data_IF_063208995535
#
_entry.id   IF_063208995535
#
_cell.length_a   1.000
_cell.length_b   1.000
_cell.length_c   1.000
_cell.angle_alpha   90.00
_cell.angle_beta   90.00
_cell.angle_gamma   90.00
#
_symmetry.space_group_name_H-M   'P 1'
#
loop_
_entity.id
_entity.type
_entity.pdbx_description
1 polymer ?
#
# COMPACT_ATOMS: atom_id res chain seq x y z
N UNK A 1 -2.10 -19.46 19.60
CA UNK A 1 -0.85 -18.84 20.57
C UNK A 1 -1.28 -17.46 21.26
N UNK A 2 -1.92 -16.73 22.21
CA UNK A 2 -2.36 -15.09 22.89
C UNK A 2 -0.90 -14.72 22.64
N UNK A 3 -1.06 -13.72 22.19
CA UNK A 3 0.05 -13.04 22.62
C UNK A 3 -0.55 -11.96 23.66
N UNK A 4 0.50 -11.79 24.77
CA UNK A 4 0.26 -10.90 25.74
C UNK A 4 0.17 -9.48 25.37
N UNK A 5 -0.26 -8.40 25.90
CA UNK A 5 -0.69 -7.31 25.60
C UNK A 5 0.21 -6.04 25.82
N UNK A 6 1.39 -6.35 25.48
CA UNK A 6 2.83 -5.90 26.00
C UNK A 6 3.62 -6.14 24.99
N UNK A 7 3.38 -6.55 23.72
CA UNK A 7 4.02 -6.66 22.77
C UNK A 7 5.26 -5.76 22.48
N UNK A 8 5.46 -4.53 22.89
CA UNK A 8 6.67 -3.71 22.54
C UNK A 8 7.62 -4.30 23.56
N UNK A 9 7.43 -4.26 24.83
CA UNK A 9 8.18 -4.66 25.64
C UNK A 9 9.12 -6.02 25.41
N UNK A 10 8.41 -6.83 24.93
CA UNK A 10 8.92 -8.36 24.95
C UNK A 10 9.79 -8.03 23.50
N UNK A 11 9.23 -6.99 22.68
CA UNK A 11 10.32 -7.45 21.37
C UNK A 11 11.43 -6.50 21.10
N UNK A 12 11.73 -5.04 22.22
CA UNK A 12 12.64 -4.24 22.78
C UNK A 12 13.66 -5.74 23.50
N UNK A 13 13.08 -6.86 24.23
CA UNK A 13 14.30 -6.92 24.97
C UNK A 13 14.68 -8.43 24.17
N UNK A 14 14.52 -8.61 22.70
CA UNK A 14 15.00 -9.67 22.09
C UNK A 14 15.78 -9.20 20.50
N UNK A 15 15.62 -7.24 20.37
CA UNK A 15 16.91 -6.42 19.63
C UNK A 15 17.63 -5.79 19.81
N UNK A 16 17.86 -5.98 21.41
CA UNK A 16 18.61 -4.80 21.87
C UNK A 16 20.08 -4.76 21.67
N UNK A 17 20.76 -5.36 20.37
CA UNK A 17 22.03 -4.91 20.08
C UNK A 17 22.55 -4.64 18.77
N UNK A 18 22.24 -3.32 18.21
CA UNK A 18 23.08 -2.87 17.04
C UNK A 18 22.96 -3.51 15.68
N UNK A 19 21.44 -2.97 15.25
CA UNK A 19 20.30 -3.30 14.32
C UNK A 19 20.72 -1.80 13.31
N UNK A 20 21.10 -1.91 12.18
CA UNK A 20 21.30 -0.76 11.39
C UNK A 20 19.84 0.05 10.90
N UNK A 21 20.11 1.28 11.43
CA UNK A 21 19.04 2.29 10.91
C UNK A 21 17.73 1.85 10.15
N UNK A 22 17.63 1.05 8.83
CA UNK A 22 16.35 0.45 8.36
C UNK A 22 15.78 -0.98 8.66
N UNK A 23 16.67 -0.82 9.57
CA UNK A 23 16.09 -2.49 10.50
C UNK A 23 15.00 -1.63 11.29
N UNK A 24 15.51 -1.09 12.08
CA UNK A 24 14.85 -0.34 13.15
C UNK A 24 13.83 0.17 12.40
N UNK A 25 13.73 1.01 11.19
CA UNK A 25 12.74 1.44 10.66
C UNK A 25 11.52 0.23 10.17
N UNK A 26 11.76 -1.03 9.59
CA UNK A 26 11.72 -2.13 9.60
C UNK A 26 10.54 -2.59 10.65
N UNK A 27 11.72 -2.35 11.76
CA UNK A 27 11.50 -3.22 13.70
C UNK A 27 10.02 -2.55 13.83
N UNK A 28 10.11 -0.89 13.66
CA UNK A 28 8.96 -0.10 13.92
C UNK A 28 7.53 -0.42 13.19
N UNK A 29 7.53 -0.66 11.90
CA UNK A 29 7.08 -1.27 10.67
C UNK A 29 6.15 -2.38 11.49
N UNK A 30 7.22 -3.72 11.96
CA UNK A 30 6.99 -4.61 12.47
C UNK A 30 6.29 -5.02 13.81
N UNK A 31 6.85 -3.72 14.25
CA UNK A 31 6.11 -3.48 15.85
C UNK A 31 4.27 -3.17 15.56
N UNK A 32 4.57 -1.92 14.63
CA UNK A 32 2.97 -1.71 14.62
C UNK A 32 2.08 -2.35 13.67
N UNK A 33 2.60 -3.76 12.78
CA UNK A 33 2.08 -4.54 12.78
C UNK A 33 1.56 -5.07 12.92
N UNK A 34 1.77 -6.14 14.30
CA UNK A 34 1.23 -6.85 15.41
C UNK A 34 -0.35 -5.94 15.36
N UNK A 35 -0.18 -5.25 15.81
CA UNK A 35 -1.19 -4.28 16.39
C UNK A 35 -2.41 -3.86 15.35
N UNK A 36 -1.81 -3.42 14.10
CA UNK A 36 -2.35 -3.13 12.72
C UNK A 36 -3.73 -4.80 11.99
N UNK A 37 -2.65 -5.96 12.19
CA UNK A 37 -2.97 -7.18 11.27
C UNK A 37 -4.06 -8.27 12.55
N UNK A 38 -3.72 -7.85 13.87
CA UNK A 38 -4.25 -8.98 14.74
C UNK A 38 -5.83 -8.34 14.80
N UNK A 39 -6.20 -7.64 14.35
CA UNK A 39 -7.82 -6.54 14.30
C UNK A 39 -7.50 -6.13 13.01
N UNK A 40 -8.68 -7.01 12.18
CA UNK A 40 -8.87 -6.43 10.63
C UNK A 40 -10.15 -5.81 10.94
N UNK A 41 -10.82 -5.65 12.37
CA UNK A 41 -11.97 -4.73 12.31
C UNK A 41 -12.00 -3.54 13.65
N UNK A 42 -12.05 -2.81 13.15
CA UNK A 42 -12.29 -1.78 13.88
C UNK A 42 -11.36 -0.63 13.70
N UNK A 43 -10.43 0.02 15.13
CA UNK A 43 -9.52 1.13 15.23
C UNK A 43 -7.89 1.23 14.75
N UNK A 44 -7.74 -0.36 14.41
CA UNK A 44 -6.50 -0.73 14.00
C UNK A 44 -6.67 -0.60 12.56
N UNK A 45 -7.42 -0.77 11.65
CA UNK A 45 -7.94 -0.60 10.40
C UNK A 45 -7.74 1.03 9.77
N UNK A 46 -8.14 1.88 10.50
CA UNK A 46 -8.07 3.40 10.49
C UNK A 46 -6.45 4.05 10.64
N UNK A 47 -6.24 3.74 11.77
CA UNK A 47 -4.96 3.90 12.02
C UNK A 47 -3.53 3.55 11.81
N UNK A 48 -4.26 2.35 10.30
CA UNK A 48 -2.81 2.42 9.57
C UNK A 48 -3.51 2.88 8.35
N UNK A 49 -4.60 3.40 7.88
CA UNK A 49 -4.64 4.29 6.54
C UNK A 49 -4.61 5.66 6.88
N UNK A 50 -4.26 6.36 8.02
CA UNK A 50 -4.17 7.68 8.64
C UNK A 50 -2.69 7.70 8.47
N UNK A 51 -1.71 6.41 8.50
CA UNK A 51 -0.61 6.37 8.95
C UNK A 51 0.25 6.54 6.90
N UNK A 52 -0.87 5.30 5.88
CA UNK A 52 -0.21 5.31 4.72
C UNK A 52 -0.61 6.32 4.46
N UNK A 53 -1.96 7.36 4.60
CA UNK A 53 -1.91 8.68 3.41
C UNK A 53 -1.25 9.60 4.04
N UNK A 54 -0.46 9.54 4.80
CA UNK A 54 0.10 10.92 5.86
C UNK A 54 1.79 10.67 5.22
N UNK A 55 1.98 9.02 5.22
CA UNK A 55 2.87 8.47 4.39
C UNK A 55 3.36 8.65 2.62
N UNK A 56 1.66 8.63 1.98
CA UNK A 56 1.88 9.01 0.37
C UNK A 56 1.82 10.35 0.12
N UNK A 57 1.23 11.28 1.46
CA UNK A 57 1.32 13.22 1.16
C UNK A 57 2.87 13.55 1.25
N UNK A 58 3.90 12.78 2.21
CA UNK A 58 4.79 13.25 2.24
C UNK A 58 6.09 12.78 1.17
N UNK A 59 5.73 11.61 0.56
CA UNK A 59 6.70 11.16 -0.49
C UNK A 59 5.88 11.33 -1.58
N UNK A 60 5.02 12.39 -1.71
CA UNK A 60 4.87 12.81 -3.24
C UNK A 60 5.36 14.42 -3.30
N UNK A 61 6.46 14.56 -2.15
CA UNK A 61 6.82 15.64 -2.56
C UNK A 61 8.26 15.63 -3.34
N UNK A 62 8.98 16.45 -4.04
CA UNK A 62 10.28 16.70 -4.80
C UNK A 62 11.31 16.11 -3.41
N UNK A 63 11.13 16.86 -2.49
CA UNK A 63 12.09 16.88 -1.57
C UNK A 63 12.08 15.58 -0.88
N UNK A 64 11.23 14.42 -1.12
CA UNK A 64 11.42 13.37 -0.35
C UNK A 64 12.49 12.57 -0.59
N UNK A 65 13.15 11.12 0.06
CA UNK A 65 13.68 10.43 0.09
C UNK A 65 13.65 9.20 -0.08
N UNK A 66 14.41 8.28 -0.23
CA UNK A 66 14.48 6.79 -0.45
C UNK A 66 14.30 6.30 1.40
N UNK A 67 13.98 4.87 1.15
CA UNK A 67 13.44 4.43 2.88
C UNK A 67 14.88 4.55 3.12
N UNK A 68 15.67 3.67 2.73
CA UNK A 68 17.30 3.04 2.36
C UNK A 68 18.09 4.38 2.00
N UNK A 69 18.56 5.38 3.11
CA UNK A 69 19.27 6.42 2.72
C UNK A 69 20.99 5.67 3.62
N UNK A 70 21.96 5.54 2.77
CA UNK A 70 23.63 5.78 3.57
C UNK A 70 23.65 6.46 4.44
N UNK A 71 23.96 6.33 5.61
CA UNK A 71 24.64 6.98 6.69
C UNK A 71 26.20 7.36 6.67
N UNK A 72 26.33 8.39 6.56
CA UNK A 72 28.34 8.36 6.51
C UNK A 72 28.44 9.00 7.93
N UNK A 73 27.87 9.55 9.09
CA UNK A 73 28.03 10.12 9.92
C UNK A 73 27.24 9.98 10.92
N UNK A 74 27.22 10.05 12.05
CA UNK A 74 26.28 9.67 13.27
C UNK A 74 25.18 10.99 13.33
N UNK A 75 25.48 12.35 13.15
CA UNK A 75 24.84 12.90 12.75
C UNK A 75 23.56 13.04 12.17
N UNK A 76 23.82 12.55 10.68
CA UNK A 76 23.26 12.36 9.70
C UNK A 76 22.53 10.86 9.89
N UNK A 77 22.12 10.61 11.30
CA UNK A 77 21.21 9.10 11.20
C UNK A 77 19.69 10.26 11.93
N UNK A 78 19.69 10.96 12.72
CA UNK A 78 18.22 11.92 13.00
C UNK A 78 17.54 11.93 11.92
N UNK A 79 18.67 12.15 10.71
CA UNK A 79 17.59 12.66 9.34
C UNK A 79 16.89 11.41 8.84
N UNK A 80 16.82 9.93 9.15
CA UNK A 80 16.46 8.76 8.26
C UNK A 80 15.99 8.47 9.35
N UNK A 81 15.43 8.73 10.52
CA UNK A 81 14.71 8.57 11.80
C UNK A 81 13.11 9.43 11.57
N UNK A 82 12.78 9.61 10.13
CA UNK A 82 11.59 10.81 10.35
C UNK A 82 10.25 9.65 9.48
N UNK A 83 9.28 10.75 9.60
CA UNK A 83 7.93 10.18 9.36
C UNK A 83 7.96 9.53 7.97
N UNK A 84 8.57 9.67 7.21
CA UNK A 84 8.73 8.90 5.61
C UNK A 84 9.01 7.24 5.92
N UNK A 85 9.88 7.51 6.25
CA UNK A 85 10.78 5.99 6.53
C UNK A 85 10.10 5.35 7.72
N UNK A 86 9.16 5.72 8.53
CA UNK A 86 8.42 4.64 9.44
C UNK A 86 6.58 4.81 8.71
N UNK A 87 6.47 5.60 8.02
CA UNK A 87 4.98 5.61 7.85
C UNK A 87 5.04 4.95 6.19
N UNK A 88 6.44 4.48 5.15
CA UNK A 88 6.23 4.15 4.18
C UNK A 88 6.92 2.79 4.01
N UNK A 89 7.73 2.48 5.03
CA UNK A 89 8.30 1.27 5.51
C UNK A 89 7.22 0.51 5.81
N UNK A 90 6.22 0.70 7.16
CA UNK A 90 5.27 0.40 7.55
C UNK A 90 4.33 -0.27 6.59
N UNK A 91 3.98 0.44 5.15
CA UNK A 91 2.93 0.55 4.37
C UNK A 91 3.44 -0.48 3.11
N UNK A 92 4.36 -0.48 2.97
CA UNK A 92 5.27 -1.40 1.55
C UNK A 92 5.58 -2.53 2.43
N UNK A 93 5.80 -2.76 3.84
CA UNK A 93 5.98 -4.05 4.52
C UNK A 93 4.15 -5.07 4.71
N UNK A 94 3.24 -3.96 4.42
CA UNK A 94 1.94 -4.52 4.66
C UNK A 94 1.55 -4.93 3.33
N UNK A 95 1.62 -4.45 1.96
CA UNK A 95 1.54 -4.50 0.60
C UNK A 95 2.61 -5.81 0.63
N UNK A 96 3.59 -6.00 1.03
CA UNK A 96 4.33 -7.06 0.89
C UNK A 96 3.09 -8.61 1.30
N UNK A 97 2.88 -8.14 2.98
CA UNK A 97 2.14 -9.22 3.57
C UNK A 97 1.12 -9.33 2.62
N UNK A 98 0.10 -8.72 1.68
CA UNK A 98 -1.02 -8.45 1.52
C UNK A 98 -0.77 -9.36 0.07
N UNK A 99 0.39 -9.06 -0.20
CA UNK A 99 1.19 -10.01 -1.82
C UNK A 99 1.50 -11.63 -1.33
N UNK A 100 1.97 -11.65 -0.30
CA UNK A 100 2.39 -12.68 0.04
C UNK A 100 1.90 -14.03 0.85
N UNK A 101 0.29 -13.13 1.18
CA UNK A 101 -0.63 -14.06 2.41
C UNK A 101 -0.06 -14.21 3.97
N UNK A 102 -0.62 -14.28 4.74
CA UNK A 102 -0.18 -14.11 5.92
C UNK A 102 0.36 -15.63 6.64
N UNK A 103 0.38 -16.30 5.86
CA UNK A 103 0.82 -17.62 6.17
C UNK A 103 2.55 -17.62 6.02
N UNK A 104 2.78 -17.14 4.48
CA UNK A 104 4.41 -17.32 4.08
C UNK A 104 4.94 -16.69 5.20
N UNK A 105 3.97 -15.02 4.71
CA UNK A 105 5.16 -13.49 5.31
C UNK A 105 5.31 -14.33 7.02
N UNK A 106 3.98 -14.73 8.06
CA UNK A 106 4.78 -15.32 9.39
C UNK A 106 5.81 -15.89 9.55
N UNK A 107 5.15 -17.33 8.52
CA UNK A 107 6.46 -18.21 8.46
C UNK A 107 8.12 -17.32 8.30
N UNK A 108 8.44 -17.11 6.95
CA UNK A 108 9.36 -16.11 6.51
C UNK A 108 9.40 -15.09 7.74
N UNK A 109 9.25 -14.07 8.28
CA UNK A 109 9.39 -13.67 9.91
C UNK A 109 9.99 -14.57 10.38
N UNK A 110 9.37 -15.39 11.28
CA UNK A 110 9.77 -16.49 12.35
C UNK A 110 10.93 -16.90 11.84
N UNK A 111 11.28 -17.51 10.57
CA UNK A 111 12.78 -18.08 10.05
C UNK A 111 14.27 -16.94 9.81
N UNK A 112 13.36 -15.52 9.55
CA UNK A 112 14.35 -14.55 9.72
C UNK A 112 14.99 -14.60 11.53
N UNK A 113 14.05 -14.07 12.25
CA UNK A 113 14.22 -13.61 13.41
C UNK A 113 15.11 -14.98 14.08
N UNK A 114 14.37 -16.66 13.72
CA UNK A 114 15.91 -17.84 14.22
C UNK A 114 16.91 -16.96 13.84
N UNK A 115 17.03 -16.68 12.56
CA UNK A 115 18.13 -16.89 11.58
C UNK A 115 19.96 -16.10 12.02
N UNK A 116 18.61 -14.76 12.47
CA UNK A 116 19.52 -13.56 12.78
C UNK A 116 19.91 -13.19 14.49
N UNK A 117 18.98 -13.92 15.24
CA UNK A 117 18.78 -14.18 16.24
C UNK A 117 20.21 -14.05 17.20
N UNK A 118 20.94 -12.95 17.97
CA UNK A 118 22.19 -12.95 18.27
C UNK A 118 23.15 -12.23 17.29
N UNK A 119 22.90 -11.95 16.37
CA UNK A 119 23.59 -11.59 15.40
C UNK A 119 23.16 -10.08 14.69
N UNK A 120 24.00 -9.17 13.73
CA UNK A 120 23.22 -8.36 13.18
C UNK A 120 23.11 -8.72 11.87
N UNK A 121 22.03 -8.21 10.94
CA UNK A 121 21.55 -8.30 9.54
C UNK A 121 21.71 -6.87 8.70
N UNK A 122 21.38 -7.25 7.70
CA UNK A 122 21.18 -6.31 6.74
C UNK A 122 19.83 -6.20 5.79
N UNK A 123 19.14 -5.28 5.10
CA UNK A 123 17.85 -5.30 4.46
C UNK A 123 18.00 -6.88 3.92
N UNK A 124 18.87 -6.67 3.18
CA UNK A 124 18.78 -7.81 1.90
C UNK A 124 18.91 -9.46 2.61
N UNK A 125 19.12 -9.38 4.03
CA UNK A 125 18.95 -10.62 4.58
C UNK A 125 17.68 -10.93 4.75
N UNK A 126 16.83 -9.41 5.51
CA UNK A 126 15.33 -10.04 5.66
C UNK A 126 14.77 -10.07 3.78
N UNK A 127 15.00 -9.65 3.19
CA UNK A 127 14.01 -10.22 1.27
C UNK A 127 14.75 -11.38 1.38
N UNK A 128 15.81 -11.94 1.56
CA UNK A 128 16.43 -13.30 1.13
C UNK A 128 15.57 -14.34 1.89
N UNK A 129 15.87 -14.04 2.82
CA UNK A 129 14.56 -14.84 3.96
C UNK A 129 13.32 -15.31 3.76
N UNK A 130 12.70 -14.13 3.09
CA UNK A 130 11.43 -14.35 2.87
C UNK A 130 11.18 -14.81 1.31
N UNK A 131 12.00 -14.46 0.20
CA UNK A 131 12.41 -15.02 -1.25
C UNK A 131 12.43 -16.61 -1.18
N UNK A 132 13.07 -17.19 0.04
CA UNK A 132 13.67 -18.31 0.41
C UNK A 132 12.17 -19.34 0.94
N UNK A 133 11.02 -18.70 1.36
CA UNK A 133 10.14 -19.02 1.79
C UNK A 133 8.72 -18.82 0.80
N UNK A 134 9.06 -17.88 0.61
CA UNK A 134 7.60 -17.63 -0.34
C UNK A 134 8.10 -18.26 -2.14
N UNK A 135 9.34 -18.65 -2.31
CA UNK A 135 9.51 -19.31 -3.74
C UNK A 135 9.78 -17.66 -5.09
N UNK A 136 9.44 -16.96 -4.31
CA UNK A 136 9.65 -15.37 -5.19
C UNK A 136 10.53 -14.74 -5.13
N UNK A 137 10.99 -13.73 -5.78
CA UNK A 137 12.35 -13.01 -6.08
C UNK A 137 11.58 -11.80 -5.17
N UNK A 138 11.81 -11.60 -4.00
CA UNK A 138 11.21 -10.48 -3.29
C UNK A 138 12.08 -9.64 -3.12
N UNK A 139 13.93 -9.95 -3.65
CA UNK A 139 14.46 -8.50 -3.67
C UNK A 139 14.59 -7.97 -4.64
N UNK A 140 14.17 -8.44 -6.01
CA UNK A 140 13.90 -7.84 -7.05
C UNK A 140 12.85 -6.50 -6.83
N UNK A 141 11.49 -7.00 -6.19
CA UNK A 141 10.18 -6.34 -6.01
C UNK A 141 10.56 -5.27 -5.26
N UNK A 142 11.45 -5.59 -3.76
CA UNK A 142 10.99 -4.73 -2.22
C UNK A 142 12.21 -3.85 -2.60
N UNK A 143 13.40 -3.95 -3.71
CA UNK A 143 14.26 -2.70 -3.69
C UNK A 143 13.87 -1.75 -4.35
N UNK A 144 12.64 -1.30 -5.06
CA UNK A 144 12.14 -0.63 -6.15
C UNK A 144 11.17 0.57 -4.75
N UNK A 145 10.91 -0.47 -3.80
CA UNK A 145 10.17 0.19 -2.78
C UNK A 145 11.09 0.87 -1.93
N UNK A 146 12.09 0.49 -1.49
CA UNK A 146 13.17 1.07 -0.24
C UNK A 146 14.32 1.60 -1.07
N UNK A 147 15.06 1.76 -1.93
CA UNK A 147 15.79 2.27 -2.74
C UNK A 147 15.63 3.54 -3.40
N UNK A 148 13.95 3.62 -4.14
CA UNK A 148 13.72 4.78 -4.95
C UNK A 148 12.95 5.35 -3.58
N UNK A 149 12.80 7.00 -4.28
CA UNK A 149 11.88 7.63 -3.30
C UNK A 149 10.29 7.79 -4.26
N UNK A 150 9.54 8.16 -3.78
CA UNK A 150 8.13 8.37 -3.95
C UNK A 150 7.09 7.05 -4.79
N UNK A 151 6.37 7.20 -5.19
CA UNK A 151 5.62 5.89 -5.38
C UNK A 151 4.20 6.45 -6.63
N UNK A 152 4.15 4.99 -7.15
CA UNK A 152 3.10 5.01 -8.50
C UNK A 152 1.72 6.09 -8.30
N UNK A 153 1.53 6.19 -9.31
CA UNK A 153 -0.01 6.24 -9.87
C UNK A 153 -0.25 5.60 -10.84
N UNK A 154 -1.81 4.43 -10.26
CA UNK A 154 -2.18 3.61 -11.49
C UNK A 154 -2.76 4.18 -12.29
N UNK A 155 -2.62 4.17 -13.56
CA UNK A 155 -4.41 4.80 -14.35
C UNK A 155 -4.81 3.42 -14.61
N UNK A 156 -6.29 3.74 -14.96
CA UNK A 156 -6.82 2.34 -14.72
C UNK A 156 -7.78 2.68 -15.90
N UNK A 157 -8.08 1.93 -17.37
CA UNK A 157 -8.87 1.86 -18.34
C UNK A 157 -9.32 0.55 -18.81
N UNK A 158 -10.77 0.44 -18.99
CA UNK A 158 -11.54 -0.94 -20.14
C UNK A 158 -11.68 -0.48 -20.71
N UNK A 159 -11.22 -1.39 -21.69
CA UNK A 159 -11.72 -1.42 -23.62
C UNK A 159 -11.90 -3.20 -23.57
N UNK A 160 -13.35 -3.59 -24.34
CA UNK A 160 -13.27 -4.64 -24.40
C UNK A 160 -13.61 -5.84 -23.52
N UNK A 161 -13.77 -5.56 -22.08
CA UNK A 161 -13.27 -6.20 -21.03
C UNK A 161 -12.18 -6.85 -21.19
N UNK A 162 -11.02 -5.89 -21.54
CA UNK A 162 -9.91 -5.75 -20.94
C UNK A 162 -9.33 -5.04 -20.18
N UNK A 163 -9.54 -5.01 -18.67
CA UNK A 163 -8.53 -3.93 -17.60
C UNK A 163 -6.88 -3.47 -18.34
N UNK A 164 -6.67 -2.37 -18.41
CA UNK A 164 -5.36 -1.89 -19.05
C UNK A 164 -4.66 -0.86 -17.78
N UNK A 165 -3.60 -1.23 -17.03
CA UNK A 165 -2.86 -0.78 -16.59
C UNK A 165 -1.61 -0.05 -16.85
N UNK A 166 -1.74 1.77 -16.41
CA UNK A 166 -0.36 2.21 -16.72
C UNK A 166 -0.11 2.56 -15.27
N UNK A 167 1.26 2.78 -14.95
CA UNK A 167 1.77 3.41 -14.02
C UNK A 167 2.60 4.59 -14.61
N UNK A 168 3.00 5.66 -13.42
CA UNK A 168 3.88 6.86 -13.59
C UNK A 168 3.84 6.70 -12.15
N UNK A 169 4.85 7.96 -11.66
CA UNK A 169 5.17 8.36 -10.60
C UNK A 169 4.18 9.20 -9.98
N UNK A 170 3.85 9.68 -8.74
CA UNK A 170 2.87 10.10 -8.68
C UNK A 170 3.53 11.58 -8.06
N UNK A 171 3.50 12.62 -8.19
CA UNK A 171 3.97 13.85 -7.03
C UNK A 171 2.79 14.80 -6.94
N UNK A 172 3.04 15.58 -6.09
CA UNK A 172 1.60 16.69 -5.86
C UNK A 172 2.13 17.58 -6.66
N UNK A 173 3.35 18.26 -6.83
CA UNK A 173 3.40 19.43 -8.20
C UNK A 173 2.81 19.21 -9.58
N UNK A 174 2.32 17.77 -9.61
CA UNK A 174 1.64 17.42 -11.33
C UNK A 174 2.72 17.02 -12.34
N UNK A 175 3.86 17.45 -11.81
CA UNK A 175 5.32 17.10 -12.88
C UNK A 175 5.21 15.27 -12.62
N UNK A 176 5.66 15.09 -13.94
CA UNK A 176 6.56 13.81 -14.45
C UNK A 176 7.48 13.30 -14.01
N UNK A 177 7.31 11.93 -13.73
CA UNK A 177 8.98 11.44 -13.36
C UNK A 177 9.21 10.14 -13.68
N UNK A 178 9.68 9.60 -14.04
CA UNK A 178 10.38 8.39 -14.50
C UNK A 178 10.21 7.44 -14.08
N UNK A 179 10.47 7.19 -12.70
CA UNK A 179 9.91 6.12 -11.41
C UNK A 179 9.41 5.07 -12.01
N UNK A 180 9.78 3.97 -11.61
CA UNK A 180 8.80 2.47 -11.90
C UNK A 180 9.14 1.66 -10.89
N UNK A 181 7.70 1.00 -10.42
CA UNK A 181 7.86 0.34 -9.57
C UNK A 181 7.52 -1.68 -10.05
N UNK A 182 7.50 -2.47 -9.28
CA UNK A 182 7.18 -3.59 -9.26
C UNK A 182 5.83 -3.52 -8.21
N UNK A 183 4.67 -3.72 -8.56
CA UNK A 183 3.59 -2.97 -7.93
C UNK A 183 2.39 -4.48 -7.79
N UNK A 184 2.59 -4.88 -6.57
CA UNK A 184 1.63 -5.84 -6.23
C UNK A 184 -0.18 -5.58 -6.16
N UNK A 185 -0.39 -5.64 -7.39
CA UNK A 185 -1.66 -5.36 -7.98
C UNK A 185 -2.80 -6.25 -6.80
N UNK A 186 -3.99 -5.71 -6.72
CA UNK A 186 -5.39 -6.11 -5.94
C UNK A 186 -6.16 -5.27 -7.08
N UNK A 187 -7.37 -6.05 -6.80
CA UNK A 187 -8.58 -5.40 -7.76
C UNK A 187 -9.59 -6.57 -7.12
N UNK A 188 -10.95 -6.11 -7.29
CA UNK A 188 -12.56 -6.67 -7.08
C UNK A 188 -13.16 -5.98 -8.12
N UNK A 189 -13.97 -6.72 -8.54
CA UNK A 189 -15.12 -6.74 -9.41
C UNK A 189 -16.70 -7.10 -9.12
N UNK A 190 -17.16 -5.48 -8.77
CA UNK A 190 -19.01 -5.87 -8.35
C UNK A 190 -18.96 -6.95 -6.72
N UNK A 191 -17.83 -7.45 -6.34
CA UNK A 191 -18.38 -7.92 -5.00
C UNK A 191 -16.84 -8.16 -4.65
N UNK A 192 -16.39 -7.96 -3.41
CA UNK A 192 -14.79 -8.36 -2.94
C UNK A 192 -14.83 -9.69 -2.74
N UNK A 193 -15.79 -10.31 -3.11
CA UNK A 193 -15.06 -12.94 -3.47
C UNK A 193 -14.94 -13.02 -4.19
N UNK A 194 -15.09 -11.84 -5.73
CA UNK A 194 -14.43 -11.74 -6.85
C UNK A 194 -13.20 -10.70 -6.76
N UNK A 195 -12.31 -10.85 -5.53
CA UNK A 195 -10.52 -10.03 -5.31
C UNK A 195 -9.80 -11.15 -6.76
N UNK A 196 -9.12 -10.50 -7.44
CA UNK A 196 -8.04 -10.77 -8.06
C UNK A 196 -6.76 -10.29 -7.93
N UNK A 197 -5.36 -10.79 -7.57
CA UNK A 197 -3.97 -9.95 -7.33
C UNK A 197 -3.34 -11.01 -8.80
N UNK A 198 -2.18 -9.25 -8.80
CA UNK A 198 -1.29 -10.31 -10.04
C UNK A 198 -0.11 -8.50 -9.67
N UNK A 199 0.78 -9.30 -10.65
CA UNK A 199 2.17 -8.29 -10.11
C UNK A 199 2.45 -7.46 -11.32
N UNK A 200 1.84 -5.61 -11.60
CA UNK A 200 2.39 -5.44 -12.56
C UNK A 200 4.03 -4.56 -12.37
N UNK A 201 4.85 -5.45 -13.41
CA UNK A 201 6.43 -5.75 -13.85
C UNK A 201 6.84 -4.37 -13.68
N UNK A 202 6.08 -4.18 -15.43
CA UNK A 202 6.41 -2.98 -16.10
C UNK A 202 5.50 -2.12 -16.31
N UNK A 203 5.84 -0.67 -17.19
CA UNK A 203 4.72 0.19 -17.09
C UNK A 203 3.69 0.18 -17.07
N UNK A 204 3.39 -0.83 -18.29
CA UNK A 204 2.05 -1.01 -18.78
C UNK A 204 1.52 -2.90 -18.22
N UNK A 205 0.55 -2.69 -18.02
CA UNK A 205 -0.02 -4.31 -17.89
C UNK A 205 -2.05 -4.37 -18.40
N UNK A 206 -1.87 -5.68 -18.40
CA UNK A 206 -3.60 -6.08 -19.39
C UNK A 206 -3.94 -7.35 -17.97
N UNK A 207 -5.19 -7.41 -18.08
CA UNK A 207 -6.22 -8.25 -17.25
C UNK A 207 -7.44 -8.27 -18.08
N UNK A 208 -7.75 -9.74 -18.69
CA UNK A 208 -8.73 -9.75 -19.33
C UNK A 208 -9.79 -10.11 -18.29
N UNK A 209 -11.12 -9.81 -17.94
CA UNK A 209 -12.01 -9.74 -17.02
C UNK A 209 -13.72 -10.25 -17.18
N UNK A 210 -13.05 -10.42 -18.79
CA UNK A 210 -14.72 -11.27 -19.56
C UNK A 210 -15.08 -12.37 -18.85
N UNK A 211 -14.16 -13.39 -18.43
CA UNK A 211 -15.23 -14.36 -16.94
C UNK A 211 -15.45 -14.10 -15.95
N UNK A 212 -15.42 -12.79 -15.89
CA UNK A 212 -16.21 -12.10 -14.34
C UNK A 212 -17.24 -11.12 -14.51
N UNK A 213 -17.86 -10.62 -15.88
CA UNK A 213 -18.83 -10.18 -16.35
C UNK A 213 -19.49 -11.15 -16.68
N UNK A 214 -21.15 -10.98 -15.98
CA UNK A 214 -22.57 -12.02 -16.36
C UNK A 214 -22.52 -11.43 -17.85
N UNK A 215 -23.33 -11.97 -18.42
CA UNK A 215 -23.80 -12.00 -20.04
C UNK A 215 -24.98 -10.73 -20.16
N UNK A 216 -24.65 -9.78 -19.24
CA UNK A 216 -26.01 -9.16 -19.10
C UNK A 216 -25.72 -7.89 -18.03
N UNK A 217 -25.63 -7.90 -17.69
CA UNK A 217 -24.78 -6.37 -16.37
C UNK A 217 -23.67 -5.59 -16.91
N UNK A 218 -23.94 -4.26 -17.60
CA UNK A 218 -23.50 -3.00 -17.86
C UNK A 218 -22.49 -2.48 -16.31
N UNK A 219 -22.92 -2.92 -15.33
CA UNK A 219 -23.43 -2.16 -14.09
C UNK A 219 -22.37 -2.13 -12.71
N UNK A 220 -20.96 -3.40 -12.91
CA UNK A 220 -20.11 -3.86 -12.17
C UNK A 220 -19.28 -2.98 -11.98
N UNK A 221 -19.07 -2.77 -10.60
CA UNK A 221 -18.03 -1.89 -10.55
C UNK A 221 -16.71 -2.40 -10.43
N UNK A 222 -15.14 -1.76 -10.63
CA UNK A 222 -14.12 -2.39 -10.27
C UNK A 222 -13.02 -1.09 -9.46
N UNK A 223 -12.85 -1.79 -8.38
CA UNK A 223 -12.17 -1.12 -7.19
C UNK A 223 -10.91 -1.45 -6.95
N UNK A 224 -9.62 -1.07 -7.18
CA UNK A 224 -8.24 -1.59 -7.86
C UNK A 224 -7.77 -1.20 -5.98
N UNK A 225 -6.94 -1.63 -5.68
CA UNK A 225 -6.00 -1.65 -4.37
C UNK A 225 -7.13 -1.92 -2.98
N UNK A 226 -7.45 -2.85 -3.39
CA UNK A 226 -8.77 -3.61 -2.42
C UNK A 226 -7.69 -3.08 -1.14
N UNK A 227 -8.87 -2.63 0.12
CA UNK A 227 -8.76 -2.37 1.36
C UNK A 227 -7.45 -1.32 1.90
N UNK A 228 -7.05 -0.64 0.11
CA UNK A 228 -5.89 0.22 0.47
C UNK A 228 -4.61 -0.10 1.08
N UNK A 229 -4.70 -1.65 0.55
CA UNK A 229 -3.08 -2.59 1.10
C UNK A 229 -2.12 -2.12 0.39
N UNK A 230 -1.95 -1.39 -0.49
CA UNK A 230 -0.79 -0.85 -1.58
C UNK A 230 -0.59 0.13 -1.61
N UNK A 231 1.04 0.99 -1.26
CA UNK A 231 1.22 2.19 -1.56
C UNK A 231 1.59 2.65 -2.91
N UNK A 232 0.32 2.73 -3.38
CA UNK A 232 0.04 3.48 -4.28
C UNK A 232 -1.45 4.41 -4.42
N UNK A 233 -1.67 5.24 -4.85
CA UNK A 233 -2.82 5.64 -6.05
C UNK A 233 -3.56 5.44 -7.26
N UNK A 234 -4.58 5.18 -7.25
CA UNK A 234 -5.35 5.06 -8.32
C UNK A 234 -6.06 6.20 -9.26
N UNK A 235 -6.16 6.06 -10.33
CA UNK A 235 -6.54 7.23 -11.24
C UNK A 235 -7.57 6.20 -12.05
N UNK A 236 -8.60 6.57 -12.45
CA UNK A 236 -9.41 5.83 -12.97
C UNK A 236 -10.34 6.55 -14.21
N UNK A 237 -10.05 5.85 -15.61
CA UNK A 237 -11.21 6.58 -16.72
C UNK A 237 -12.92 6.91 -16.11
N UNK A 238 -13.16 7.50 -16.55
CA UNK A 238 -14.27 8.69 -16.56
C UNK A 238 -15.87 7.74 -16.42
N UNK A 239 -15.59 6.55 -17.69
CA UNK A 239 -16.61 5.41 -17.34
C UNK A 239 -16.28 4.65 -15.75
N UNK A 240 -15.48 4.56 -15.51
CA UNK A 240 -14.89 3.81 -14.12
C UNK A 240 -14.87 4.27 -13.23
N UNK A 241 -14.68 5.21 -13.22
CA UNK A 241 -15.31 6.41 -12.04
C UNK A 241 -16.43 6.38 -11.83
N UNK A 242 -17.06 6.68 -12.58
CA UNK A 242 -18.97 6.66 -12.49
C UNK A 242 -19.81 6.05 -12.32
N UNK A 243 -19.20 4.89 -12.60
CA UNK A 243 -19.60 3.24 -11.64
C UNK A 243 -18.80 2.79 -10.21
N UNK A 244 -18.24 3.45 -9.80
CA UNK A 244 -17.39 3.50 -8.71
C UNK A 244 -18.34 4.25 -7.44
N UNK A 245 -18.87 5.69 -8.49
CA UNK A 245 -19.63 6.73 -7.29
C UNK A 245 -21.07 5.74 -7.12
N UNK A 246 -21.43 5.45 -8.30
CA UNK A 246 -22.74 4.28 -7.60
C UNK A 246 -22.63 3.63 -6.75
N UNK A 247 -21.53 2.72 -6.63
CA UNK A 247 -21.21 1.85 -6.05
C UNK A 247 -21.04 2.57 -4.27
N UNK A 248 -20.55 3.42 -4.41
CA UNK A 248 -20.45 4.39 -2.98
C UNK A 248 -21.81 4.99 -3.00
N UNK A 249 -22.98 5.09 -3.52
CA UNK A 249 -23.64 5.79 -3.50
C UNK A 249 -24.78 4.77 -2.86
N UNK A 250 -25.00 3.27 -3.26
CA UNK A 250 -25.35 1.81 -3.20
C UNK A 250 -24.77 1.47 -1.65
N UNK A 251 -23.82 2.03 -1.26
CA UNK A 251 -22.96 1.54 -0.19
C UNK A 251 -22.40 -0.31 -0.24
N UNK A 252 -21.84 -0.39 -1.37
CA UNK A 252 -21.58 -1.39 -1.77
C UNK A 252 -20.10 -1.64 -1.77
N UNK A 253 -19.35 -0.33 -0.89
CA UNK A 253 -17.90 -0.74 -1.01
C UNK A 253 -17.18 -0.38 0.72
N UNK A 254 -16.45 -1.38 1.14
CA UNK A 254 -16.00 -1.00 2.36
C UNK A 254 -15.60 0.50 2.71
N UNK A 255 -15.91 0.73 3.69
CA UNK A 255 -15.65 1.81 4.69
C UNK A 255 -14.05 2.52 4.13
N UNK A 256 -12.93 1.63 4.37
CA UNK A 256 -11.52 1.61 3.81
C UNK A 256 -11.71 1.92 2.58
N UNK A 257 -12.49 1.23 1.65
CA UNK A 257 -12.15 1.35 0.04
C UNK A 257 -12.73 2.74 -0.26
N UNK A 258 -13.60 3.61 0.29
CA UNK A 258 -14.41 4.87 0.31
C UNK A 258 -14.02 5.78 0.57
N UNK A 259 -13.06 5.70 1.83
CA UNK A 259 -12.22 6.61 2.31
C UNK A 259 -10.97 6.61 0.99
N UNK A 260 -10.31 5.61 0.88
CA UNK A 260 -9.16 5.98 -0.14
C UNK A 260 -9.49 6.01 -1.57
N UNK A 261 -10.56 6.01 -1.70
CA UNK A 261 -11.39 6.66 -3.32
C UNK A 261 -11.39 8.12 -3.43
N UNK A 262 -11.58 8.60 -2.12
CA UNK A 262 -12.17 9.65 -1.72
C UNK A 262 -10.35 11.06 -1.66
N UNK A 263 -9.32 10.27 -0.85
CA UNK A 263 -8.41 10.65 -0.72
C UNK A 263 -7.35 10.49 -2.08
N UNK A 264 -7.47 9.31 -3.01
CA UNK A 264 -6.84 9.39 -3.97
C UNK A 264 -7.37 10.48 -5.25
N UNK A 265 -9.02 10.94 -5.13
CA UNK A 265 -9.42 11.91 -5.67
C UNK A 265 -9.07 12.91 -5.78
N UNK A 266 -8.96 13.40 -4.22
CA UNK A 266 -8.02 14.80 -3.61
C UNK A 266 -6.60 14.95 -4.09
N UNK A 267 -6.02 14.05 -4.07
CA UNK A 267 -4.37 14.20 -4.36
C UNK A 267 -4.32 14.07 -5.16
N UNK A 268 -5.02 13.68 -6.55
CA UNK A 268 -5.12 13.76 -8.22
C UNK A 268 -5.52 15.08 -8.38
N UNK A 269 -6.40 15.93 -7.50
CA UNK A 269 -6.72 17.47 -7.75
C UNK A 269 -6.13 18.01 -7.36
N UNK A 270 -5.65 18.20 -6.54
CA UNK A 270 -4.40 18.68 -5.77
C UNK A 270 -3.03 18.88 -6.95
N UNK A 271 -2.66 17.66 -7.20
CA UNK A 271 -1.52 17.57 -8.58
C UNK A 271 -2.40 18.17 -9.76
N UNK A 272 -3.45 18.62 -10.06
CA UNK A 272 -3.92 18.95 -11.22
C UNK A 272 -3.94 17.62 -12.50
N UNK A 273 -3.99 16.15 -12.35
CA UNK A 273 -4.35 15.42 -12.86
C UNK A 273 -6.41 14.59 -12.84
N UNK A 274 -6.74 15.31 -12.08
CA UNK A 274 -8.38 15.23 -12.12
C UNK A 274 -8.75 17.15 -12.26
N UNK A 275 -9.86 17.32 -12.96
CA UNK A 275 -10.50 18.47 -12.27
C UNK A 275 -11.52 18.22 -11.11
N UNK A 276 -11.44 19.47 -10.31
CA UNK A 276 -11.88 19.80 -9.04
C UNK A 276 -13.84 19.51 -9.03
N UNK A 277 -13.86 19.54 -10.02
CA UNK A 277 -15.74 19.30 -10.67
C UNK A 277 -15.79 17.53 -10.36
N UNK A 278 -14.46 16.97 -10.47
CA UNK A 278 -14.76 15.22 -10.61
C UNK A 278 -15.07 15.28 -8.73
N UNK A 279 -13.94 16.05 -8.18
CA UNK A 279 -14.07 15.72 -6.36
C UNK A 279 -14.94 16.07 -5.75
N UNK A 280 -15.80 17.23 -6.28
CA UNK A 280 -17.22 18.07 -5.95
C UNK A 280 -18.54 16.37 -6.55
N UNK A 281 -18.33 15.71 -7.26
CA UNK A 281 -19.33 15.04 -7.99
C UNK A 281 -19.38 13.51 -7.14
N UNK A 282 -18.34 13.18 -6.91
CA UNK A 282 -17.72 12.07 -5.91
C UNK A 282 -18.01 12.35 -4.59
N UNK A 283 -17.94 13.37 -4.00
CA UNK A 283 -18.26 14.09 -2.55
C UNK A 283 -19.66 13.99 -2.59
N UNK A 284 -20.62 14.46 -3.26
CA UNK A 284 -21.97 13.90 -3.60
C UNK A 284 -22.27 12.28 -3.32
N UNK A 285 -21.93 12.02 -3.93
CA UNK A 285 -22.19 10.19 -3.78
C UNK A 285 -22.01 9.86 -2.24
N UNK A 286 -20.69 10.84 -0.96
CA UNK A 286 -20.93 10.82 -0.10
C UNK A 286 -21.70 11.21 1.17
N UNK A 287 -23.06 12.05 0.40
CA UNK A 287 -24.00 12.82 1.30
C UNK A 287 -24.66 12.07 2.22
N UNK A 288 -24.89 11.12 1.87
CA UNK A 288 -25.39 9.62 3.30
C UNK A 288 -24.44 9.18 3.66
N UNK A 289 -23.17 9.04 3.82
CA UNK A 289 -22.33 8.59 4.42
C UNK A 289 -22.73 8.24 5.90
N UNK A 290 -22.16 7.26 6.80
CA UNK A 290 -23.22 7.18 7.93
C UNK A 290 -21.65 6.65 8.99
N UNK A 291 -20.66 6.41 8.45
CA UNK A 291 -19.40 5.80 8.75
C UNK A 291 -18.28 7.10 9.65
N UNK A 292 -18.73 7.50 10.70
CA UNK A 292 -18.61 9.05 11.28
C UNK A 292 -17.78 8.07 12.77
N UNK A 293 -17.13 6.66 11.95
CA UNK A 293 -15.87 6.64 13.21
C UNK A 293 -14.55 7.22 13.27
N UNK A 294 -14.80 8.45 13.20
CA UNK A 294 -13.63 8.98 13.57
C UNK A 294 -13.39 9.16 15.19
N UNK A 295 -12.68 7.83 15.52
CA UNK A 295 -12.70 7.90 17.56
C UNK A 295 -11.47 8.38 17.98
#
# INVERSE_FOLDING_TARGET
MKWPINGLEIWLQWNGGLICGLMRVLQHGLVIWPLTTCFQSGIYGLIFLEKLHGGLSLDALEQSHPVEVEVHHAHGVEQVFDDISYRKGSAVIRMLQGYLGDDIFQKSLSSYIKKYSWKNAKTEDLWRVISEESGVNINSLMNCWTKQKGYPVIYVKSKDHILEFEQSQFLSSGLHDDGEWTVPMTFALGSYDKRNNFLLESKFGTVDISEFFPTSDETLWIKVNVEQSGFYRVMYEDRLAAQLRKAVENNCLLATDKFGILDDMFALCVACKQPLSSLLLLMNAYKNEMDNKCY
#
